data_IF_628259598355
#
_entry.id   IF_628259598355
#
_cell.length_a   1.000
_cell.length_b   1.000
_cell.length_c   1.000
_cell.angle_alpha   90.00
_cell.angle_beta   90.00
_cell.angle_gamma   90.00
#
_symmetry.space_group_name_H-M   'P 1'
#
loop_
_entity.id
_entity.type
_entity.pdbx_description
1 polymer ?
#
# COMPACT_ATOMS: atom_id res chain seq x y z
N UNK A 1 -50.16 -44.88 71.95
CA UNK A 1 -51.86 -44.39 71.95
C UNK A 1 -51.67 -42.90 73.02
N UNK A 2 -52.78 -41.69 72.06
CA UNK A 2 -53.64 -41.92 70.92
C UNK A 2 -54.25 -40.74 70.49
N UNK A 3 -54.53 -40.49 69.61
CA UNK A 3 -55.45 -39.19 69.33
C UNK A 3 -56.50 -38.68 69.93
N UNK A 4 -56.95 -37.57 69.49
CA UNK A 4 -58.59 -36.65 69.18
C UNK A 4 -58.24 -35.28 69.47
N UNK A 5 -59.42 -34.65 68.50
CA UNK A 5 -60.22 -33.40 68.54
C UNK A 5 -61.22 -32.93 69.36
N UNK A 6 -61.84 -32.30 69.12
CA UNK A 6 -62.02 -30.55 68.37
C UNK A 6 -61.65 -29.66 69.32
N UNK A 7 -62.20 -28.44 69.22
CA UNK A 7 -63.46 -27.41 68.65
C UNK A 7 -63.27 -26.15 69.69
N UNK A 8 -64.24 -24.67 68.70
CA UNK A 8 -64.64 -24.51 67.59
C UNK A 8 -66.08 -23.53 67.53
N UNK A 9 -66.25 -22.58 66.51
CA UNK A 9 -67.06 -21.70 66.59
C UNK A 9 -66.22 -20.20 67.07
N UNK A 10 -67.39 -18.71 67.05
CA UNK A 10 -67.27 -18.31 65.94
C UNK A 10 -67.24 -16.30 65.87
N UNK A 11 -66.87 -16.36 64.86
CA UNK A 11 -67.10 -14.64 64.90
C UNK A 11 -66.89 -13.48 65.55
N UNK A 12 -67.59 -12.14 65.29
CA UNK A 12 -67.51 -10.99 64.14
C UNK A 12 -66.73 -9.89 64.01
N UNK A 13 -66.93 -9.31 62.64
CA UNK A 13 -66.52 -7.94 62.21
C UNK A 13 -65.72 -7.03 62.85
N UNK A 14 -64.57 -6.17 62.81
CA UNK A 14 -64.60 -4.54 62.30
C UNK A 14 -65.00 -3.31 63.02
N UNK A 15 -64.68 -2.45 63.20
CA UNK A 15 -63.68 -1.43 62.44
C UNK A 15 -62.72 -0.44 63.11
N UNK A 16 -62.27 0.95 63.19
CA UNK A 16 -61.83 0.86 61.78
C UNK A 16 -60.09 2.17 61.99
N UNK A 17 -59.28 2.01 60.59
CA UNK A 17 -58.40 2.80 60.22
C UNK A 17 -57.17 3.21 60.17
N UNK A 18 -56.41 3.95 58.82
CA UNK A 18 -55.44 4.40 58.77
C UNK A 18 -53.67 3.99 58.92
N UNK A 19 -52.98 4.71 57.48
CA UNK A 19 -51.63 5.41 57.32
C UNK A 19 -50.44 4.03 57.37
N UNK A 20 -50.73 3.42 55.78
CA UNK A 20 -48.99 3.75 55.13
C UNK A 20 -47.90 3.74 55.38
N UNK A 21 -46.87 2.65 55.15
CA UNK A 21 -45.72 2.41 54.29
C UNK A 21 -45.42 1.81 53.69
N UNK A 22 -44.25 1.67 52.86
CA UNK A 22 -43.55 1.31 51.54
C UNK A 22 -43.21 -0.30 51.43
N UNK A 23 -43.53 -1.33 50.80
CA UNK A 23 -42.15 -2.21 50.48
C UNK A 23 -41.75 -2.54 49.42
N UNK A 24 -40.41 -2.96 49.23
CA UNK A 24 -39.85 -3.19 48.26
C UNK A 24 -40.54 -4.85 47.58
N UNK A 25 -39.98 -5.31 46.41
CA UNK A 25 -40.05 -6.94 45.99
C UNK A 25 -38.13 -6.84 45.61
N UNK A 26 -38.35 -8.02 45.68
CA UNK A 26 -37.40 -8.74 45.13
C UNK A 26 -36.91 -10.09 45.02
N UNK A 27 -36.07 -10.65 44.18
CA UNK A 27 -35.75 -10.80 43.11
C UNK A 27 -36.63 -12.23 41.67
N UNK A 28 -36.25 -12.05 40.66
CA UNK A 28 -36.70 -13.48 40.23
C UNK A 28 -35.77 -13.45 39.06
N UNK A 29 -35.44 -14.96 38.29
CA UNK A 29 -33.75 -15.49 38.01
C UNK A 29 -33.87 -14.84 36.55
N UNK A 30 -32.25 -15.58 36.46
CA UNK A 30 -31.96 -14.93 34.60
C UNK A 30 -32.28 -16.26 34.01
N UNK A 31 -32.97 -15.47 32.89
CA UNK A 31 -33.22 -16.57 31.42
C UNK A 31 -31.80 -16.35 30.56
N UNK A 32 -31.88 -17.02 29.67
CA UNK A 32 -30.34 -17.07 29.26
C UNK A 32 -30.79 -16.89 27.72
N UNK A 33 -30.83 -15.42 27.11
CA UNK A 33 -31.34 -15.28 26.00
C UNK A 33 -29.75 -15.05 25.35
N UNK A 34 -29.12 -15.68 24.12
CA UNK A 34 -28.05 -15.16 23.40
C UNK A 34 -28.50 -14.16 22.34
N UNK A 35 -28.07 -13.24 22.37
CA UNK A 35 -27.60 -12.30 21.62
C UNK A 35 -26.56 -12.14 21.14
N UNK A 36 -25.98 -13.10 19.56
CA UNK A 36 -24.58 -12.41 19.41
C UNK A 36 -24.27 -11.14 18.93
N UNK A 37 -23.18 -10.96 19.23
CA UNK A 37 -22.44 -10.02 19.37
C UNK A 37 -21.81 -8.93 17.98
N UNK A 38 -22.17 -7.77 17.86
CA UNK A 38 -21.95 -7.65 16.66
C UNK A 38 -20.41 -7.18 16.56
N UNK A 39 -19.51 -7.86 15.40
CA UNK A 39 -18.32 -7.93 15.73
C UNK A 39 -17.40 -6.87 16.16
N UNK A 40 -16.34 -6.90 16.72
CA UNK A 40 -15.39 -5.51 17.53
C UNK A 40 -14.11 -5.34 16.75
N UNK A 41 -14.17 -5.09 15.39
CA UNK A 41 -13.07 -4.58 14.47
C UNK A 41 -12.87 -3.58 14.10
N UNK A 42 -12.14 -2.45 14.88
CA UNK A 42 -10.95 -1.70 14.19
C UNK A 42 -11.59 -0.50 13.14
N UNK A 43 -12.51 0.36 13.89
CA UNK A 43 -13.48 1.08 13.33
C UNK A 43 -13.33 2.23 14.60
N UNK A 44 -12.79 3.56 13.61
CA UNK A 44 -13.31 4.84 14.04
C UNK A 44 -14.41 5.65 14.22
N UNK A 45 -15.29 5.47 15.69
CA UNK A 45 -17.01 5.37 15.86
C UNK A 45 -17.31 6.51 15.94
N UNK A 46 -18.65 7.41 14.90
CA UNK A 46 -19.11 8.38 15.22
C UNK A 46 -19.93 7.84 16.18
N UNK A 47 -20.11 8.46 17.37
CA UNK A 47 -21.21 9.10 18.27
C UNK A 47 -21.74 10.51 18.47
N UNK A 48 -23.04 10.53 18.17
CA UNK A 48 -23.23 12.08 18.18
C UNK A 48 -23.59 12.36 19.21
N UNK A 49 -23.65 13.61 19.65
CA UNK A 49 -23.59 14.51 20.65
C UNK A 49 -24.35 15.56 20.12
N UNK A 50 -25.38 16.68 20.49
CA UNK A 50 -25.24 17.59 19.60
C UNK A 50 -24.99 18.88 19.67
N UNK A 51 -23.40 18.71 20.25
CA UNK A 51 -22.69 19.76 20.33
C UNK A 51 -20.94 19.62 19.65
N UNK A 52 -20.43 18.59 19.95
CA UNK A 52 -19.14 17.89 19.75
C UNK A 52 -19.11 16.44 18.92
N UNK A 53 -18.25 16.59 17.99
CA UNK A 53 -17.96 15.48 16.94
C UNK A 53 -16.69 14.89 17.98
N UNK A 54 -16.77 14.38 18.70
CA UNK A 54 -15.54 13.47 18.98
C UNK A 54 -15.10 12.65 18.10
N UNK A 55 -14.31 12.09 17.16
CA UNK A 55 -14.01 11.15 16.53
C UNK A 55 -12.90 10.50 18.07
N UNK A 56 -13.45 9.33 18.06
CA UNK A 56 -12.51 8.34 18.69
C UNK A 56 -11.88 7.56 17.97
N UNK A 57 -10.58 7.13 18.09
CA UNK A 57 -9.51 6.82 17.42
C UNK A 57 -9.16 5.60 18.20
N UNK A 58 -9.16 4.11 17.52
CA UNK A 58 -8.41 3.36 18.63
C UNK A 58 -7.02 3.04 18.84
N UNK A 59 -6.64 3.22 19.68
CA UNK A 59 -5.05 3.41 19.67
C UNK A 59 -4.17 2.09 19.47
N UNK A 60 -4.31 1.11 19.53
CA UNK A 60 -4.26 -0.34 18.51
C UNK A 60 -3.57 0.40 16.96
N UNK A 61 -4.11 1.40 16.20
CA UNK A 61 -4.03 1.77 15.01
C UNK A 61 -2.59 2.32 14.65
N UNK A 62 -2.01 2.25 13.10
CA UNK A 62 -0.39 2.48 13.35
C UNK A 62 -0.51 4.42 13.67
N UNK A 63 0.71 4.77 14.11
CA UNK A 63 1.13 5.68 14.24
C UNK A 63 0.32 7.03 13.34
N UNK A 64 0.60 6.81 11.53
CA UNK A 64 0.26 7.80 10.83
C UNK A 64 -1.15 7.62 11.00
N UNK A 65 -1.79 6.78 10.98
CA UNK A 65 -3.43 6.59 11.01
C UNK A 65 -4.04 7.39 11.89
N UNK A 66 -3.72 7.25 13.07
CA UNK A 66 -3.69 8.20 14.43
C UNK A 66 -3.76 9.97 14.24
N UNK A 67 -2.18 9.95 13.79
CA UNK A 67 -2.09 11.45 12.88
C UNK A 67 -2.97 11.90 11.93
N UNK A 68 -3.49 11.36 11.22
CA UNK A 68 -4.36 11.65 10.12
C UNK A 68 -5.91 12.00 10.86
N UNK A 69 -6.29 11.38 11.56
CA UNK A 69 -7.54 11.34 12.07
C UNK A 69 -7.29 12.35 13.07
N UNK A 70 -5.97 12.70 13.54
CA UNK A 70 -6.06 14.22 14.66
C UNK A 70 -6.57 15.41 13.71
N UNK A 71 -6.07 15.52 12.70
CA UNK A 71 -6.14 16.34 12.03
C UNK A 71 -7.24 16.45 11.29
N UNK A 72 -8.35 15.79 11.41
CA UNK A 72 -9.43 15.39 11.05
C UNK A 72 -10.16 14.72 9.38
N UNK A 73 -8.52 13.89 9.15
CA UNK A 73 -8.66 13.24 8.24
C UNK A 73 -8.74 11.60 8.30
N UNK A 74 -8.43 10.88 7.23
CA UNK A 74 -7.62 9.54 7.39
C UNK A 74 -6.76 9.56 6.19
N UNK A 75 -5.95 8.25 6.33
CA UNK A 75 -4.64 8.02 5.50
C UNK A 75 -4.79 8.01 3.62
N UNK A 76 -4.57 8.91 3.20
CA UNK A 76 -4.45 9.23 1.66
C UNK A 76 -3.02 8.90 0.98
N UNK A 77 -3.06 8.94 -0.24
CA UNK A 77 -1.93 8.75 -0.96
C UNK A 77 -1.26 8.16 -0.72
N UNK A 78 0.55 8.90 -0.69
CA UNK A 78 1.57 7.92 -0.09
C UNK A 78 1.01 6.96 1.29
N UNK A 79 0.87 7.45 2.60
CA UNK A 79 0.23 6.89 3.61
C UNK A 79 -0.93 6.32 3.38
N UNK A 80 -1.55 6.07 2.51
CA UNK A 80 -2.40 5.01 2.18
C UNK A 80 -1.96 3.63 1.85
N UNK A 81 -1.30 3.60 0.26
CA UNK A 81 -0.65 2.90 -0.06
C UNK A 81 0.23 2.33 0.33
N UNK A 82 1.49 2.97 1.20
CA UNK A 82 2.67 2.49 2.37
C UNK A 82 1.78 1.48 3.58
N UNK A 83 0.04 1.75 3.90
CA UNK A 83 -0.18 0.78 4.59
C UNK A 83 -0.90 0.03 3.99
N UNK A 84 -0.99 -0.31 2.49
CA UNK A 84 -1.12 -1.35 1.59
C UNK A 84 -0.40 -2.48 0.89
N UNK A 85 0.96 -1.62 1.58
CA UNK A 85 2.48 -2.50 1.40
C UNK A 85 3.07 -2.10 0.12
N UNK A 86 2.30 -0.66 -0.61
CA UNK A 86 3.41 -0.69 -1.95
C UNK A 86 4.23 0.53 -1.55
N UNK A 87 5.56 0.70 -2.49
CA UNK A 87 6.11 1.07 -2.57
C UNK A 87 6.09 2.90 -2.49
N UNK A 88 6.45 3.74 -2.10
CA UNK A 88 6.46 5.24 -1.66
C UNK A 88 8.01 5.83 -1.50
N UNK A 89 7.71 7.53 -1.35
CA UNK A 89 9.02 7.84 -1.92
C UNK A 89 9.54 7.91 -0.07
N UNK A 90 10.91 7.72 0.00
CA UNK A 90 11.43 7.54 1.49
C UNK A 90 10.96 8.71 2.16
N UNK A 91 10.54 10.42 1.77
CA UNK A 91 10.28 11.18 2.59
C UNK A 91 9.06 11.20 2.21
N UNK A 92 8.25 10.83 1.81
CA UNK A 92 6.78 11.47 1.65
C UNK A 92 5.98 12.00 2.53
N UNK A 93 6.33 11.66 3.84
CA UNK A 93 5.43 12.52 5.01
C UNK A 93 3.73 12.07 5.12
N UNK A 94 2.98 13.03 5.94
CA UNK A 94 1.92 12.28 6.34
C UNK A 94 1.19 12.94 5.33
N UNK A 95 0.10 12.05 3.88
CA UNK A 95 -0.50 11.88 3.87
C UNK A 95 -1.84 12.08 4.23
N UNK A 96 -2.67 12.73 3.92
CA UNK A 96 -3.90 13.01 4.73
C UNK A 96 -5.43 13.09 4.18
N UNK A 97 -6.00 11.98 3.82
CA UNK A 97 -7.46 12.49 2.86
C UNK A 97 -8.51 13.18 3.82
N UNK A 98 -8.88 14.36 3.17
CA UNK A 98 -10.19 15.19 3.64
C UNK A 98 -11.53 15.22 2.75
N UNK A 99 -12.85 15.02 3.41
CA UNK A 99 -13.81 15.43 2.57
C UNK A 99 -13.42 16.86 2.31
N UNK A 100 -14.13 17.30 0.67
CA UNK A 100 -13.65 18.67 -0.14
C UNK A 100 -13.96 19.73 0.85
N UNK A 101 -15.11 19.89 2.01
CA UNK A 101 -14.93 20.85 2.43
C UNK A 101 -14.66 21.47 3.70
N UNK A 102 -13.36 20.21 4.23
CA UNK A 102 -12.74 20.00 5.64
C UNK A 102 -11.84 21.37 5.53
N UNK A 103 -12.38 22.58 6.48
CA UNK A 103 -11.26 23.64 7.07
C UNK A 103 -11.19 23.82 8.42
N UNK A 104 -11.80 22.86 9.58
CA UNK A 104 -11.42 22.66 10.50
C UNK A 104 -9.99 21.95 11.16
N UNK A 105 -9.31 22.47 10.72
CA UNK A 105 -7.85 21.08 10.55
C UNK A 105 -7.18 21.24 11.99
N UNK A 106 -6.49 20.64 11.92
CA UNK A 106 -6.07 20.31 13.85
C UNK A 106 -4.41 19.99 13.39
N UNK A 107 -3.36 20.25 14.39
CA UNK A 107 -2.13 19.81 14.19
C UNK A 107 -2.19 18.18 14.34
N UNK A 108 -1.42 16.76 13.52
CA UNK A 108 -1.48 15.66 13.53
C UNK A 108 -0.68 15.21 15.01
N UNK A 109 0.31 16.05 15.63
CA UNK A 109 0.76 15.55 17.26
C UNK A 109 0.03 16.11 18.01
N UNK A 110 -1.00 17.46 17.64
CA UNK A 110 -1.29 18.15 18.98
C UNK A 110 -3.08 18.51 18.76
N UNK A 111 -3.74 17.22 19.26
CA UNK A 111 -5.53 17.41 19.25
C UNK A 111 -6.12 18.41 19.30
N UNK A 112 -5.82 19.19 20.56
CA UNK A 112 -5.81 20.44 21.13
C UNK A 112 -5.85 21.41 19.98
N UNK A 113 -5.05 21.41 19.28
CA UNK A 113 -4.57 22.85 18.46
C UNK A 113 -5.12 22.80 17.02
N UNK A 114 -5.90 23.85 16.18
CA UNK A 114 -6.02 24.25 15.07
C UNK A 114 -4.59 24.78 15.01
N UNK A 115 -5.00 24.56 13.13
CA UNK A 115 -3.74 24.56 12.83
C UNK A 115 -4.27 25.05 11.00
N UNK A 116 -3.75 26.14 9.71
CA UNK A 116 -4.58 26.30 8.85
C UNK A 116 -3.81 25.21 7.82
N UNK A 117 -4.15 24.76 6.93
CA UNK A 117 -4.06 24.16 5.35
C UNK A 117 -2.35 25.01 4.96
N UNK A 118 -1.34 23.57 4.91
CA UNK A 118 0.00 23.40 4.50
C UNK A 118 0.65 24.15 5.92
N UNK A 119 0.19 24.19 6.86
CA UNK A 119 0.90 24.78 8.25
C UNK A 119 1.51 24.10 9.07
N UNK A 120 1.26 22.65 8.73
CA UNK A 120 2.27 21.28 9.61
C UNK A 120 3.32 20.87 8.43
N UNK A 121 4.63 21.36 8.72
CA UNK A 121 5.58 20.66 7.15
C UNK A 121 5.52 19.17 7.24
N UNK A 122 5.80 18.61 6.51
CA UNK A 122 5.56 16.93 6.27
C UNK A 122 4.27 16.43 6.30
N UNK A 123 3.17 17.07 6.36
CA UNK A 123 1.66 17.17 6.27
C UNK A 123 1.28 17.58 4.94
N UNK A 124 0.88 16.91 4.04
CA UNK A 124 0.35 16.31 2.62
C UNK A 124 -1.32 16.54 2.46
N UNK A 125 -2.07 17.33 2.33
CA UNK A 125 -3.83 17.53 2.14
C UNK A 125 -4.19 17.15 1.31
N UNK A 126 -5.54 16.09 1.40
CA UNK A 126 -6.23 15.66 0.33
C UNK A 126 -7.45 16.08 0.05
N UNK A 127 -7.97 17.46 -0.53
CA UNK A 127 -9.33 17.20 -0.43
C UNK A 127 -10.32 16.92 -1.58
N UNK A 128 -10.66 15.26 -1.57
CA UNK A 128 -11.43 14.99 -2.63
C UNK A 128 -12.70 14.20 -1.97
N UNK A 129 -13.73 13.44 -2.54
CA UNK A 129 -14.43 12.50 -1.84
C UNK A 129 -13.69 11.19 -1.82
N UNK A 130 -13.41 10.86 -0.42
CA UNK A 130 -12.49 9.96 0.11
C UNK A 130 -13.84 8.68 0.67
N UNK A 131 -13.93 7.49 -0.25
CA UNK A 131 -14.31 6.34 -0.79
C UNK A 131 -13.49 6.11 0.90
N UNK A 132 -14.35 5.05 1.66
CA UNK A 132 -13.47 4.32 2.75
C UNK A 132 -12.86 2.94 2.16
N UNK A 133 -12.23 2.43 2.50
CA UNK A 133 -11.59 1.53 2.07
C UNK A 133 -12.03 -0.04 3.70
N UNK A 134 -11.93 -1.29 3.26
CA UNK A 134 -12.47 -2.47 4.14
C UNK A 134 -11.93 -1.70 5.57
N UNK A 135 -10.82 -0.77 5.73
CA UNK A 135 -10.10 -0.70 7.31
C UNK A 135 -10.46 0.96 7.01
N UNK A 136 -11.27 1.28 7.87
CA UNK A 136 -11.86 2.90 8.45
C UNK A 136 -10.85 3.84 8.29
N UNK A 137 -9.77 3.69 8.33
CA UNK A 137 -8.77 4.88 8.93
C UNK A 137 -7.82 4.94 7.71
N UNK A 138 -8.01 4.54 6.51
CA UNK A 138 -7.63 5.02 4.93
C UNK A 138 -8.86 4.79 3.53
N UNK A 139 -8.35 5.84 2.83
CA UNK A 139 -9.25 5.79 1.44
C UNK A 139 -9.02 4.13 0.77
N UNK A 140 -9.75 3.68 -0.36
CA UNK A 140 -9.59 2.70 -0.98
C UNK A 140 -8.36 3.09 -1.48
N UNK A 141 -7.96 1.77 -2.31
CA UNK A 141 -6.64 1.28 -2.81
C UNK A 141 -6.38 2.20 -3.84
N UNK A 142 -7.46 2.22 -5.41
CA UNK A 142 -8.35 2.90 -6.20
C UNK A 142 -7.53 4.89 -5.58
N UNK A 143 -8.32 5.05 -5.02
CA UNK A 143 -8.62 6.55 -4.48
C UNK A 143 -6.98 6.76 -3.82
N UNK A 144 -6.46 6.27 -3.14
CA UNK A 144 -5.48 6.05 -2.54
C UNK A 144 -3.81 6.20 -4.59
N UNK A 145 -4.09 5.37 -5.20
CA UNK A 145 -3.15 5.21 -6.28
C UNK A 145 -3.64 6.84 -7.29
N UNK A 146 -4.93 6.99 -7.45
CA UNK A 146 -5.33 8.20 -8.03
C UNK A 146 -4.87 9.66 -7.41
N UNK A 147 -4.98 9.73 -6.26
CA UNK A 147 -4.19 10.38 -5.19
C UNK A 147 -2.60 10.58 -5.29
N UNK A 148 -1.55 9.40 -5.39
CA UNK A 148 -0.60 9.27 -5.68
C UNK A 148 0.03 9.94 -7.18
N UNK A 149 -1.05 9.20 -7.90
CA UNK A 149 -0.57 10.25 -9.90
C UNK A 149 -0.73 11.76 -9.54
N UNK A 150 -1.82 12.49 -9.20
CA UNK A 150 -1.73 13.69 -8.91
C UNK A 150 -0.44 14.17 -8.03
N UNK A 151 0.36 13.60 -6.76
CA UNK A 151 0.24 14.17 -5.58
C UNK A 151 2.40 13.53 -6.11
N UNK A 152 2.90 12.35 -6.03
CA UNK A 152 3.92 12.19 -6.99
C UNK A 152 4.14 12.03 -7.75
N UNK A 153 5.52 12.34 -8.58
CA UNK A 153 6.08 11.82 -10.34
C UNK A 153 6.15 10.51 -10.33
N UNK A 154 5.31 10.70 -11.81
CA UNK A 154 5.58 9.44 -12.46
C UNK A 154 6.20 8.51 -11.99
N UNK A 155 7.60 8.36 -11.96
CA UNK A 155 8.14 7.27 -11.27
C UNK A 155 8.02 6.55 -10.38
N UNK A 156 7.46 7.15 -8.88
CA UNK A 156 6.62 6.94 -8.21
C UNK A 156 5.23 6.18 -8.17
N UNK A 157 4.56 7.19 -8.76
CA UNK A 157 3.19 6.67 -9.27
C UNK A 157 3.30 5.27 -10.43
N UNK A 158 3.77 4.92 -10.70
CA UNK A 158 4.08 3.70 -11.84
C UNK A 158 4.85 2.43 -11.11
N UNK A 159 5.81 2.63 -10.15
CA UNK A 159 6.16 1.82 -9.04
C UNK A 159 5.20 1.28 -7.75
N UNK A 160 4.00 2.19 -7.73
CA UNK A 160 3.36 1.65 -6.83
C UNK A 160 1.78 0.88 -7.94
N UNK A 161 1.90 1.40 -9.44
CA UNK A 161 1.15 0.60 -9.57
C UNK A 161 1.69 -0.66 -10.04
N UNK A 162 2.58 -0.87 -10.72
CA UNK A 162 3.62 -2.15 -10.62
C UNK A 162 3.55 -3.00 -9.81
N UNK A 163 3.66 -2.49 -8.38
CA UNK A 163 3.56 -3.28 -7.18
C UNK A 163 2.01 -3.78 -6.85
N UNK A 164 1.40 -2.80 -7.24
CA UNK A 164 0.09 -3.25 -6.46
C UNK A 164 -0.62 -4.24 -7.54
N UNK A 165 -0.38 -4.60 -8.66
CA UNK A 165 -0.65 -5.26 -9.65
C UNK A 165 -0.28 -6.81 -9.48
N UNK A 166 1.48 -6.58 -9.13
CA UNK A 166 1.95 -7.42 -8.37
C UNK A 166 1.63 -8.25 -7.39
N UNK A 167 0.75 -7.80 -6.00
CA UNK A 167 0.13 -8.25 -4.96
C UNK A 167 -0.40 -9.24 -5.32
N UNK A 168 -0.64 -10.63 -4.43
CA UNK A 168 -1.42 -11.66 -4.93
C UNK A 168 -2.96 -11.29 -4.50
N UNK A 169 -3.23 -12.07 -5.77
CA UNK A 169 -4.81 -11.85 -5.79
C UNK A 169 -5.97 -11.68 -4.81
N UNK A 170 -6.70 -11.27 -4.63
CA UNK A 170 -7.19 -11.14 -3.51
C UNK A 170 -6.87 -10.50 -1.60
N UNK A 171 -5.30 -10.26 -2.03
CA UNK A 171 -4.62 -9.60 -0.74
C UNK A 171 -5.63 -7.89 -0.89
N UNK A 172 -5.37 -6.90 0.56
CA UNK A 172 -5.72 -5.98 0.38
C UNK A 172 -5.05 -4.44 -0.69
N UNK A 173 -4.11 -5.17 -0.80
CA UNK A 173 -3.40 -4.11 -1.86
C UNK A 173 -3.30 -4.54 -3.42
N UNK A 174 -4.01 -5.50 -3.29
CA UNK A 174 -3.75 -5.86 -5.11
C UNK A 174 -5.15 -5.03 -6.05
N UNK A 175 -4.69 -4.48 -7.18
CA UNK A 175 -5.11 -3.70 -8.05
C UNK A 175 -5.58 -4.84 -9.25
N UNK A 176 -6.49 -5.21 -9.15
CA UNK A 176 -7.08 -6.38 -10.34
C UNK A 176 -7.12 -5.57 -11.22
N UNK A 177 -7.57 -5.71 -12.64
CA UNK A 177 -7.74 -5.87 -14.28
C UNK A 177 -8.95 -4.58 -14.41
N UNK A 178 -10.31 -4.87 -13.45
CA UNK A 178 -11.04 -3.88 -13.58
C UNK A 178 -11.10 -2.56 -12.90
N UNK A 179 -10.00 -2.85 -11.71
CA UNK A 179 -9.73 -1.40 -10.68
C UNK A 179 -8.50 -0.76 -11.56
N UNK A 180 -7.51 -1.64 -12.46
CA UNK A 180 -6.68 -1.04 -13.05
C UNK A 180 -7.21 -0.12 -14.03
N UNK A 181 -7.73 -0.69 -14.59
CA UNK A 181 -8.90 0.07 -16.13
C UNK A 181 -9.69 1.41 -15.39
N UNK A 182 -10.20 1.07 -14.63
CA UNK A 182 -10.61 2.58 -13.63
C UNK A 182 -9.39 3.56 -13.36
N UNK A 183 -8.40 2.82 -12.85
CA UNK A 183 -7.16 4.20 -12.94
C UNK A 183 -6.80 4.30 -13.95
N UNK A 184 -6.95 3.47 -15.55
CA UNK A 184 -6.19 3.96 -16.82
C UNK A 184 -7.31 5.34 -17.20
N UNK A 185 -8.28 5.09 -16.52
CA UNK A 185 -9.34 6.11 -17.68
C UNK A 185 -9.47 7.62 -16.62
N UNK A 186 -9.08 7.21 -15.11
CA UNK A 186 -8.74 8.62 -14.33
C UNK A 186 -7.39 9.11 -14.93
N UNK A 187 -5.93 8.36 -15.23
CA UNK A 187 -4.83 9.21 -15.52
C UNK A 187 -5.00 9.95 -16.88
N UNK A 188 -5.47 9.05 -17.84
CA UNK A 188 -5.78 9.84 -19.20
C UNK A 188 -6.59 10.98 -18.88
N UNK A 189 -7.40 11.61 -18.16
CA UNK A 189 -7.94 12.62 -18.20
C UNK A 189 -7.27 13.86 -17.11
N UNK A 190 -6.05 13.41 -16.43
CA UNK A 190 -6.03 14.18 -15.51
C UNK A 190 -4.23 14.19 -15.35
N UNK A 191 -3.28 13.35 -16.16
CA UNK A 191 -2.24 13.26 -15.73
C UNK A 191 -1.29 12.52 -16.97
N UNK A 192 -1.93 12.66 -17.88
CA UNK A 192 -1.47 11.61 -19.76
C UNK A 192 -0.91 10.36 -18.76
N UNK A 193 -0.65 9.58 -19.28
CA UNK A 193 -1.00 7.69 -19.56
C UNK A 193 -0.16 6.57 -18.21
N UNK A 194 0.12 7.83 -17.23
CA UNK A 194 0.95 7.13 -16.52
C UNK A 194 0.12 5.89 -15.59
N UNK A 195 -0.75 5.41 -16.02
CA UNK A 195 -1.32 4.08 -16.07
C UNK A 195 -0.87 3.23 -17.17
N UNK A 196 -0.69 3.51 -18.22
CA UNK A 196 -0.72 2.91 -19.68
C UNK A 196 1.11 2.55 -19.29
N UNK A 197 2.24 2.92 -19.00
CA UNK A 197 3.31 2.76 -18.71
C UNK A 197 3.44 1.96 -17.47
N UNK A 198 2.67 1.49 -16.76
CA UNK A 198 2.13 0.46 -15.87
C UNK A 198 3.03 -0.92 -16.38
N UNK A 199 3.80 -1.57 -15.89
CA UNK A 199 4.22 -3.40 -16.49
C UNK A 199 3.95 -4.41 -15.28
N UNK A 200 3.28 -5.62 -15.62
CA UNK A 200 3.68 -6.95 -14.42
C UNK A 200 5.05 -7.13 -14.78
N UNK A 201 6.19 -7.45 -13.98
CA UNK A 201 6.85 -7.58 -14.22
C UNK A 201 8.30 -7.19 -12.92
N UNK A 202 7.98 -6.00 -12.86
CA UNK A 202 9.27 -5.19 -11.71
C UNK A 202 8.66 -5.69 -10.52
N UNK A 203 9.83 -6.67 -9.81
CA UNK A 203 9.52 -6.89 -8.43
C UNK A 203 10.36 -6.24 -7.16
N UNK A 204 10.51 -5.07 -7.79
CA UNK A 204 11.20 -3.99 -6.78
C UNK A 204 11.08 -2.51 -7.69
N UNK A 205 10.34 -1.70 -6.48
CA UNK A 205 10.08 -0.20 -7.36
C UNK A 205 11.47 0.26 -8.09
N UNK A 206 12.41 -0.03 -8.05
CA UNK A 206 14.17 0.61 -8.15
C UNK A 206 13.56 -0.11 -10.03
N UNK A 207 13.40 -1.24 -10.55
CA UNK A 207 13.10 -1.81 -11.77
C UNK A 207 11.99 -0.99 -12.14
N UNK A 208 10.95 -0.53 -11.59
CA UNK A 208 10.17 0.30 -12.56
C UNK A 208 10.67 1.63 -12.81
N UNK A 209 11.53 2.50 -12.02
CA UNK A 209 12.27 3.78 -12.38
C UNK A 209 12.79 3.47 -13.46
N UNK A 210 14.08 2.61 -13.58
CA UNK A 210 15.27 2.69 -14.23
C UNK A 210 14.84 1.95 -15.64
N UNK A 211 13.35 1.44 -15.65
CA UNK A 211 12.75 1.19 -17.05
C UNK A 211 12.62 2.51 -17.29
N UNK A 212 11.66 3.45 -16.39
CA UNK A 212 11.11 4.56 -17.35
C UNK A 212 12.08 5.17 -17.68
N UNK A 213 13.57 5.39 -17.04
CA UNK A 213 14.20 6.79 -17.15
C UNK A 213 15.08 5.82 -18.75
N UNK A 214 15.31 4.57 -18.74
CA UNK A 214 15.86 4.19 -19.93
C UNK A 214 14.85 4.56 -21.30
N UNK A 215 13.76 4.62 -20.94
CA UNK A 215 12.44 4.48 -21.89
C UNK A 215 12.69 5.91 -22.56
N UNK A 216 12.88 6.70 -21.34
CA UNK A 216 13.46 8.00 -21.61
C UNK A 216 14.34 8.86 -22.13
N UNK A 217 15.51 7.68 -22.15
CA UNK A 217 16.72 8.17 -23.06
C UNK A 217 16.58 7.34 -24.34
N UNK A 218 15.56 6.85 -24.97
CA UNK A 218 15.49 6.27 -25.75
C UNK A 218 15.82 4.78 -26.09
N UNK A 219 15.91 4.29 -25.19
CA UNK A 219 16.18 2.85 -24.99
C UNK A 219 15.22 1.63 -24.77
N UNK A 220 15.19 1.18 -25.60
CA UNK A 220 14.08 -0.25 -25.33
C UNK A 220 14.67 -1.39 -23.92
N UNK A 221 14.29 -1.14 -22.92
CA UNK A 221 14.39 -2.10 -21.91
C UNK A 221 13.67 -3.23 -21.73
N UNK A 222 14.10 -5.01 -22.02
CA UNK A 222 13.34 -6.04 -21.49
C UNK A 222 13.40 -6.59 -20.25
N UNK A 223 12.46 -6.75 -19.53
CA UNK A 223 12.62 -6.88 -17.76
C UNK A 223 11.81 -7.79 -17.96
N UNK A 224 13.07 -8.62 -16.74
CA UNK A 224 12.78 -10.01 -16.34
C UNK A 224 12.82 -10.62 -17.50
N UNK A 225 13.97 -10.87 -18.09
CA UNK A 225 14.73 -11.88 -19.38
C UNK A 225 14.48 -12.99 -18.90
N UNK A 226 14.41 -14.38 -18.97
CA UNK A 226 14.98 -15.41 -18.55
C UNK A 226 16.38 -16.28 -19.54
N UNK A 227 17.57 -16.23 -18.93
CA UNK A 227 18.80 -16.41 -19.21
C UNK A 227 19.40 -17.63 -18.80
N UNK A 228 19.08 -18.87 -19.02
CA UNK A 228 19.39 -20.42 -18.79
C UNK A 228 18.51 -20.64 -17.49
N UNK A 229 19.24 -20.81 -16.07
CA UNK A 229 18.91 -21.22 -14.66
C UNK A 229 18.32 -20.12 -13.88
N UNK A 230 18.80 -18.61 -14.15
CA UNK A 230 18.33 -17.19 -13.83
C UNK A 230 17.81 -16.41 -14.88
N UNK A 231 17.45 -14.98 -14.34
CA UNK A 231 16.63 -13.88 -14.51
C UNK A 231 17.53 -12.87 -14.60
N UNK A 232 17.20 -12.39 -15.85
CA UNK A 232 18.17 -10.90 -15.74
C UNK A 232 16.99 -9.71 -15.32
N UNK A 233 16.60 -7.95 -14.26
CA UNK A 233 15.86 -7.15 -13.81
C UNK A 233 15.62 -6.93 -15.29
N UNK A 234 16.25 -6.34 -15.86
CA UNK A 234 16.38 -5.42 -17.06
C UNK A 234 17.36 -5.82 -18.13
N UNK A 235 17.21 -5.79 -19.40
CA UNK A 235 18.13 -5.81 -20.27
C UNK A 235 18.07 -5.07 -21.42
N UNK A 236 19.14 -4.58 -21.89
CA UNK A 236 18.88 -2.80 -23.12
C UNK A 236 19.61 -4.19 -24.26
N UNK A 237 18.88 -3.78 -25.36
CA UNK A 237 19.69 -4.48 -26.50
C UNK A 237 20.10 -5.85 -26.26
N UNK A 238 20.80 -6.46 -26.79
CA UNK A 238 21.22 -8.05 -27.13
C UNK A 238 21.98 -8.24 -25.82
N UNK A 239 22.39 -7.89 -25.64
CA UNK A 239 23.71 -8.18 -24.30
C UNK A 239 24.08 -7.49 -23.09
N UNK A 240 23.25 -6.23 -22.77
CA UNK A 240 23.83 -5.40 -21.37
C UNK A 240 22.64 -5.27 -20.52
N UNK A 241 23.01 -6.29 -19.56
CA UNK A 241 22.21 -6.57 -18.16
C UNK A 241 22.07 -5.37 -16.92
N UNK A 242 21.15 -4.67 -17.07
CA UNK A 242 20.96 -3.81 -15.36
C UNK A 242 20.47 -4.56 -14.21
N UNK A 243 20.92 -4.37 -12.95
CA UNK A 243 20.65 -4.84 -11.72
C UNK A 243 20.08 -3.72 -10.96
N UNK A 244 19.45 -4.22 -10.05
CA UNK A 244 18.97 -3.15 -9.18
C UNK A 244 19.63 -3.77 -7.51
N UNK A 245 20.29 -3.26 -7.26
CA UNK A 245 20.64 -3.91 -6.06
C UNK A 245 20.16 -3.62 -4.66
N UNK A 246 19.73 -4.03 -4.14
CA UNK A 246 19.06 -3.30 -2.61
C UNK A 246 20.45 -3.87 -2.00
N UNK A 247 20.33 -2.97 -0.87
CA UNK A 247 21.43 -3.28 0.65
C UNK A 247 20.92 -4.83 1.06
N UNK A 248 20.98 -6.11 0.73
CA UNK A 248 21.31 -7.43 1.14
C UNK A 248 22.03 -7.89 2.00
N UNK A 249 22.22 -8.27 3.18
CA UNK A 249 22.86 -9.09 3.94
C UNK A 249 22.70 -10.28 3.87
N UNK A 250 23.69 -10.72 2.23
CA UNK A 250 23.68 -11.92 1.56
C UNK A 250 24.17 -12.71 2.10
N UNK A 251 23.24 -14.22 2.68
CA UNK A 251 23.85 -15.58 2.92
C UNK A 251 24.97 -16.17 2.25
N UNK A 252 25.58 -17.06 2.79
CA UNK A 252 26.80 -17.66 1.84
C UNK A 252 26.18 -18.44 0.77
N UNK A 253 24.76 -18.89 1.09
CA UNK A 253 23.94 -19.52 -0.04
C UNK A 253 23.56 -18.57 -1.44
N UNK A 254 23.05 -16.94 -1.25
CA UNK A 254 22.86 -15.90 -1.89
C UNK A 254 24.45 -16.07 -2.53
N UNK A 255 25.62 -15.42 -1.88
CA UNK A 255 26.40 -15.19 -2.74
C UNK A 255 27.37 -16.47 -3.88
N UNK A 256 26.87 -17.47 -2.94
CA UNK A 256 27.13 -18.77 -4.33
C UNK A 256 26.68 -18.79 -5.47
N UNK A 257 24.75 -18.36 -4.98
CA UNK A 257 23.95 -18.83 -6.28
C UNK A 257 24.42 -17.23 -7.53
N UNK A 258 25.14 -15.90 -6.72
CA UNK A 258 24.85 -14.79 -7.48
C UNK A 258 25.97 -15.36 -8.27
N UNK A 259 27.26 -15.59 -7.75
CA UNK A 259 28.28 -15.63 -8.51
C UNK A 259 27.92 -16.88 -9.57
N UNK A 260 27.40 -17.94 -9.45
CA UNK A 260 26.85 -18.53 -10.39
C UNK A 260 26.08 -17.66 -11.85
N UNK A 261 25.27 -17.15 -10.90
CA UNK A 261 24.78 -16.09 -12.34
C UNK A 261 25.41 -15.08 -13.11
N UNK A 262 26.25 -14.74 -11.96
CA UNK A 262 27.31 -13.60 -13.04
C UNK A 262 28.61 -14.66 -13.86
N UNK A 263 28.93 -15.34 -13.68
CA UNK A 263 29.26 -16.31 -14.62
C UNK A 263 28.64 -16.95 -15.57
N UNK A 264 27.40 -17.40 -15.45
CA UNK A 264 26.28 -17.79 -16.37
C UNK A 264 26.10 -16.51 -17.48
N UNK A 265 26.03 -15.46 -16.97
CA UNK A 265 25.58 -14.49 -17.75
C UNK A 265 27.09 -13.67 -18.66
N UNK A 266 28.01 -13.70 -17.94
CA UNK A 266 29.02 -13.49 -18.65
C UNK A 266 29.66 -14.74 -19.67
N UNK A 267 29.50 -16.18 -19.07
CA UNK A 267 29.39 -17.40 -20.13
C UNK A 267 28.58 -17.41 -21.46
N UNK A 268 27.66 -16.49 -21.84
CA UNK A 268 26.63 -15.89 -22.35
C UNK A 268 26.91 -14.84 -23.31
N UNK A 269 28.08 -13.85 -22.86
CA UNK A 269 28.39 -13.00 -23.67
C UNK A 269 27.46 -11.72 -23.03
N UNK A 270 27.07 -12.06 -21.92
CA UNK A 270 26.09 -10.19 -21.22
C UNK A 270 27.11 -9.42 -20.32
N UNK A 271 26.85 -8.39 -20.52
CA UNK A 271 27.41 -7.64 -19.61
C UNK A 271 26.71 -7.24 -18.63
N UNK A 272 26.78 -7.13 -17.40
CA UNK A 272 26.13 -6.67 -16.21
C UNK A 272 26.88 -5.52 -15.78
N UNK A 273 25.96 -4.55 -15.47
CA UNK A 273 25.89 -3.54 -14.75
C UNK A 273 25.04 -3.24 -13.42
N UNK A 274 25.48 -3.19 -12.48
CA UNK A 274 24.66 -3.45 -10.86
C UNK A 274 25.57 -1.96 -10.81
N UNK A 275 23.68 -1.32 -10.13
CA UNK A 275 23.60 -0.19 -9.18
C UNK A 275 22.96 -0.16 -8.29
N UNK A 276 23.33 0.32 -7.34
CA UNK A 276 23.00 0.60 -5.91
C UNK A 276 21.33 1.89 -6.19
N UNK A 277 20.19 1.82 -4.95
CA UNK A 277 19.30 2.58 -4.98
C UNK A 277 19.90 3.97 -5.00
N UNK A 278 20.79 4.23 -4.30
CA UNK A 278 21.77 5.82 -4.45
C UNK A 278 21.76 6.14 -5.55
N UNK A 279 22.92 5.04 -6.09
CA UNK A 279 23.23 5.34 -7.18
C UNK A 279 22.29 6.00 -8.40
N UNK A 280 20.77 5.31 -8.22
CA UNK A 280 19.99 5.20 -9.56
C UNK A 280 19.48 7.04 -8.83
N UNK A 281 18.79 7.02 -7.51
CA UNK A 281 18.06 7.70 -7.12
C UNK A 281 18.99 9.58 -7.30
N UNK A 282 20.46 9.44 -7.19
CA UNK A 282 21.14 10.63 -6.53
C UNK A 282 22.22 10.50 -7.68
N UNK A 283 22.51 9.67 -8.68
CA UNK A 283 23.66 9.92 -9.84
C UNK A 283 23.30 9.21 -10.83
N UNK A 284 22.36 9.51 -11.61
CA UNK A 284 21.35 8.77 -12.57
C UNK A 284 22.68 9.78 -13.45
N UNK A 285 23.05 10.66 -14.19
CA UNK A 285 22.89 11.87 -15.22
C UNK A 285 24.69 11.79 -14.96
N UNK A 286 24.90 11.50 -13.58
CA UNK A 286 26.51 11.68 -13.52
C UNK A 286 26.92 10.77 -13.48
N UNK A 287 26.90 9.35 -13.28
CA UNK A 287 27.21 7.78 -13.18
C UNK A 287 26.59 6.57 -13.39
N UNK A 288 25.42 6.86 -13.66
CA UNK A 288 24.11 5.68 -14.01
C UNK A 288 24.53 5.81 -15.88
N UNK A 289 24.19 6.94 -16.12
CA UNK A 289 23.95 7.30 -17.93
C UNK A 289 25.28 7.17 -18.07
N UNK A 290 26.36 7.34 -17.73
CA UNK A 290 27.57 7.51 -18.26
C UNK A 290 28.01 5.84 -18.61
N UNK A 291 27.76 5.11 -17.60
CA UNK A 291 28.05 3.86 -17.09
C UNK A 291 27.68 3.10 -18.82
N UNK A 292 26.07 3.47 -18.48
CA UNK A 292 25.42 2.58 -19.56
C UNK A 292 25.64 2.64 -21.17
N UNK A 293 26.02 4.04 -21.57
CA UNK A 293 26.38 4.53 -22.68
C UNK A 293 27.80 4.01 -22.68
N UNK A 294 28.68 4.19 -22.08
CA UNK A 294 30.23 3.35 -22.07
C UNK A 294 29.88 1.60 -22.61
N UNK A 295 28.64 1.31 -21.31
CA UNK A 295 28.66 -0.29 -21.75
C UNK A 295 28.09 -0.60 -24.16
N UNK A 296 27.49 0.20 -24.14
CA UNK A 296 26.67 -0.12 -25.38
C UNK A 296 27.67 0.39 -26.11
N UNK A 297 28.56 1.39 -26.14
CA UNK A 297 29.69 1.94 -26.99
C UNK A 297 30.54 0.49 -27.11
N UNK A 298 30.92 0.37 -26.09
CA UNK A 298 32.50 -0.93 -26.41
C UNK A 298 31.58 -2.11 -26.25
N UNK A 299 30.32 -3.14 -26.42
CA UNK A 299 29.26 -4.00 -27.17
C UNK A 299 29.94 -3.60 -28.72
N UNK A 300 29.90 -2.88 -29.48
CA UNK A 300 30.21 -2.54 -30.79
C UNK A 300 31.47 -3.10 -31.40
N UNK A 301 32.45 -2.33 -30.72
CA UNK A 301 33.70 -2.61 -30.88
C UNK A 301 34.00 -4.64 -31.13
N UNK A 302 33.28 -5.51 -30.48
CA UNK A 302 33.59 -6.82 -30.34
C UNK A 302 33.37 -7.72 -31.29
N UNK A 303 32.93 -6.78 -32.26
CA UNK A 303 32.79 -7.92 -33.71
C UNK A 303 33.08 -7.06 -34.59
N UNK A 304 34.20 -5.92 -34.86
CA UNK A 304 34.54 -5.36 -35.42
C UNK A 304 35.84 -5.69 -36.70
N UNK A 305 36.50 -7.29 -36.52
CA UNK A 305 37.48 -7.54 -37.01
C UNK A 305 37.08 -9.23 -37.66
N UNK A 306 36.70 -9.77 -38.01
CA UNK A 306 36.82 -11.61 -38.49
C UNK A 306 36.06 -11.68 -39.80
N UNK A 307 36.12 -10.95 -40.71
CA UNK A 307 35.91 -11.55 -42.26
C UNK A 307 36.54 -13.24 -42.85
N UNK A 308 35.01 -13.40 -42.85
CA UNK A 308 35.03 -15.26 -43.67
C UNK A 308 33.02 -15.15 -44.45
N UNK A 309 33.61 -14.94 -45.63
CA UNK A 309 32.98 -15.22 -47.15
C UNK A 309 31.72 -16.28 -46.26
N UNK A 310 30.43 -15.56 -47.28
CA UNK A 310 29.39 -16.42 -48.04
C UNK A 310 29.14 -17.24 -47.62
N UNK A 311 27.53 -17.19 -46.80
CA UNK A 311 26.65 -18.59 -46.91
C UNK A 311 25.35 -18.11 -46.78
N UNK A 312 24.68 -18.84 -47.74
CA UNK A 312 22.80 -18.48 -47.62
C UNK A 312 22.43 -19.58 -47.01
N UNK A 313 21.99 -19.48 -45.70
CA UNK A 313 21.47 -20.49 -45.22
C UNK A 313 20.25 -20.16 -44.29
N UNK A 314 18.97 -20.75 -44.73
CA UNK A 314 17.48 -20.65 -44.12
C UNK A 314 17.60 -20.86 -42.47
N UNK A 315 16.86 -20.04 -41.49
CA UNK A 315 15.94 -20.66 -40.55
C UNK A 315 16.04 -21.58 -39.70
N UNK A 316 16.30 -21.78 -38.31
CA UNK A 316 15.15 -22.21 -37.29
C UNK A 316 15.24 -22.22 -35.81
N UNK A 317 14.19 -21.71 -35.65
CA UNK A 317 14.08 -21.93 -34.05
C UNK A 317 14.30 -21.54 -32.75
N UNK A 318 13.77 -21.35 -31.73
CA UNK A 318 14.66 -21.30 -30.39
C UNK A 318 14.27 -22.47 -29.52
N UNK A 319 14.94 -22.81 -28.89
CA UNK A 319 14.81 -23.60 -27.39
C UNK A 319 16.04 -23.78 -26.51
#
# INVERSE_FOLDING_TARGET
MGRCQPSGHDNPHRPPNEHAQRRRPHPRPAGRRVHSAPDRRHAAQRRAHPSTYRLYVDPSLPGPAIRAVRVGGMLGCCSAAESYGLPVPQQAGLHVALEPNSSRLRSSTNASRHVPAGAEPGVHLHWRDRRVGHQRFRVGLVDALQQMVLCVGEEWSVAAIDAARMKTPGSEGHLDDAFYRMLVRFCAGASGDIAGLSVRGAESPLESIVRLRLQRMGLEPVIQLPIGKYRADIVIGDRLVIECDGTQHATAEQFVRDRDRDALFAARGYRVLRFTYAQVMQSWDSLVVPAILAALHGSGDLHGSGGFLHGSGRNRDFS
#
